data_IF_628360229780
#
_entry.id   IF_628360229780
#
_cell.length_a   1.000
_cell.length_b   1.000
_cell.length_c   1.000
_cell.angle_alpha   90.00
_cell.angle_beta   90.00
_cell.angle_gamma   90.00
#
_symmetry.space_group_name_H-M   'P 1'
#
loop_
_entity.id
_entity.type
_entity.pdbx_description
1 polymer ?
#
# COMPACT_ATOMS: atom_id res chain seq x y z
N UNK A 1 -29.11 -16.80 -18.87
CA UNK A 1 -28.82 -16.85 -17.68
C UNK A 1 -27.70 -18.17 -17.67
N UNK A 2 -27.65 -19.33 -17.96
CA UNK A 2 -26.94 -20.27 -17.63
C UNK A 2 -25.55 -20.36 -18.21
N UNK A 3 -24.59 -19.63 -18.84
CA UNK A 3 -23.74 -19.43 -19.66
C UNK A 3 -22.56 -18.87 -18.69
N UNK A 4 -22.91 -17.80 -18.51
CA UNK A 4 -22.34 -16.48 -17.65
C UNK A 4 -21.88 -17.25 -16.27
N UNK A 5 -22.79 -17.82 -15.72
CA UNK A 5 -22.84 -18.06 -14.23
C UNK A 5 -21.91 -19.28 -14.03
N UNK A 6 -21.88 -20.39 -14.98
CA UNK A 6 -20.97 -21.25 -15.06
C UNK A 6 -20.20 -20.96 -15.71
N UNK A 7 -19.31 -20.09 -16.56
CA UNK A 7 -17.95 -19.15 -17.01
C UNK A 7 -17.63 -18.44 -14.82
N UNK A 8 -18.65 -17.70 -14.73
CA UNK A 8 -17.96 -17.13 -13.21
C UNK A 8 -17.90 -18.45 -11.83
N UNK A 9 -18.26 -19.02 -12.31
CA UNK A 9 -17.97 -20.41 -11.36
C UNK A 9 -16.85 -20.90 -11.55
N UNK A 10 -16.40 -21.35 -12.75
CA UNK A 10 -15.25 -21.66 -13.25
C UNK A 10 -14.01 -20.48 -12.53
N UNK A 11 -13.99 -19.69 -12.71
CA UNK A 11 -13.37 -18.46 -12.55
C UNK A 11 -12.91 -17.70 -10.98
N UNK A 12 -13.73 -18.34 -10.86
CA UNK A 12 -13.78 -18.15 -8.83
C UNK A 12 -12.95 -18.43 -7.92
N UNK A 13 -12.22 -20.04 -8.07
CA UNK A 13 -11.64 -20.40 -7.64
C UNK A 13 -10.19 -20.06 -7.98
N UNK A 14 -9.90 -19.30 -9.46
CA UNK A 14 -8.59 -19.11 -10.02
C UNK A 14 -8.26 -17.62 -9.28
N UNK A 15 -9.86 -16.75 -8.93
CA UNK A 15 -9.11 -15.61 -8.21
C UNK A 15 -9.54 -15.66 -6.72
N UNK A 16 -9.75 -17.07 -6.29
CA UNK A 16 -9.49 -16.86 -4.97
C UNK A 16 -8.21 -17.54 -4.07
N UNK A 17 -7.99 -18.20 -5.48
CA UNK A 17 -5.78 -18.75 -5.67
C UNK A 17 -5.06 -17.26 -5.46
N UNK A 18 -5.60 -16.43 -6.62
CA UNK A 18 -4.83 -15.11 -6.95
C UNK A 18 -4.99 -14.29 -5.21
N UNK A 19 -6.04 -13.91 -5.01
CA UNK A 19 -6.68 -13.30 -3.65
C UNK A 19 -5.95 -13.86 -2.28
N UNK A 20 -6.05 -15.49 -2.37
CA UNK A 20 -5.00 -16.05 -1.21
C UNK A 20 -3.31 -16.11 -1.53
N UNK A 21 -2.92 -15.64 -2.81
CA UNK A 21 -1.05 -15.79 -2.76
C UNK A 21 -0.58 -14.90 -1.14
N UNK A 22 0.39 -15.16 -1.27
CA UNK A 22 0.95 -14.24 0.27
C UNK A 22 1.24 -13.23 -0.10
N UNK A 23 2.01 -13.09 -1.14
CA UNK A 23 2.45 -11.72 -1.89
C UNK A 23 1.38 -10.92 -1.76
N UNK A 24 0.56 -11.30 -2.59
CA UNK A 24 -0.96 -10.42 -2.84
C UNK A 24 -1.46 -9.82 -1.41
N UNK A 25 -1.37 -10.93 -0.89
CA UNK A 25 -2.04 -10.91 0.77
C UNK A 25 -1.51 -9.74 1.56
N UNK A 26 0.01 -10.10 1.34
CA UNK A 26 0.84 -9.41 2.07
C UNK A 26 1.30 -7.75 1.83
N UNK A 27 0.98 -7.22 0.21
CA UNK A 27 0.37 -5.80 0.05
C UNK A 27 -0.71 -5.56 0.27
N UNK A 28 -1.67 -6.50 0.50
CA UNK A 28 -3.39 -5.94 1.03
C UNK A 28 -3.20 -5.64 2.15
N UNK A 29 -2.45 -6.84 3.15
CA UNK A 29 -2.70 -6.65 4.19
C UNK A 29 -1.92 -5.36 5.09
N UNK A 30 -0.22 -5.43 4.14
CA UNK A 30 0.64 -4.55 4.70
C UNK A 30 -0.48 -3.18 4.62
N UNK A 31 -0.68 -2.24 3.60
CA UNK A 31 -1.71 -1.29 3.08
C UNK A 31 -3.01 -0.71 4.22
N UNK A 32 -3.39 -2.04 4.27
CA UNK A 32 -4.62 -2.44 5.29
C UNK A 32 -4.45 -2.28 6.66
N UNK A 33 -2.78 -2.57 7.61
CA UNK A 33 -2.45 -2.33 8.46
C UNK A 33 -2.00 -0.90 8.75
N UNK A 34 -1.79 -0.12 7.79
CA UNK A 34 -1.28 1.65 7.88
C UNK A 34 -2.30 2.46 7.92
N UNK A 35 -3.45 1.58 7.15
CA UNK A 35 -4.76 2.72 7.20
C UNK A 35 -4.73 3.55 8.42
N UNK A 36 -4.88 3.15 9.91
CA UNK A 36 -5.12 4.04 10.89
C UNK A 36 -4.06 5.13 10.82
N UNK A 37 -3.00 5.16 10.40
CA UNK A 37 -2.03 6.62 10.04
C UNK A 37 -2.54 7.06 9.05
N UNK A 38 -3.57 6.52 7.88
CA UNK A 38 -4.04 7.73 6.93
C UNK A 38 -5.28 8.22 7.58
N UNK A 39 -6.15 7.40 8.61
CA UNK A 39 -7.35 8.22 8.97
C UNK A 39 -6.52 9.13 10.28
N UNK A 40 -5.68 9.04 10.96
CA UNK A 40 -4.96 9.87 11.94
C UNK A 40 -4.55 11.02 11.03
N UNK A 41 -4.05 10.96 9.98
CA UNK A 41 -3.77 11.98 9.49
C UNK A 41 -4.88 12.97 8.66
N UNK A 42 -5.67 12.56 8.61
CA UNK A 42 -7.15 12.95 7.56
C UNK A 42 -7.44 14.14 9.21
N UNK A 43 -7.97 13.92 9.94
CA UNK A 43 -8.58 14.31 10.90
C UNK A 43 -7.49 15.77 11.30
N UNK A 44 -6.16 15.84 10.93
CA UNK A 44 -5.58 17.29 11.06
C UNK A 44 -5.92 18.12 10.00
N UNK A 45 -6.14 17.55 8.98
CA UNK A 45 -6.44 18.22 7.61
C UNK A 45 -7.88 18.68 7.77
N UNK A 46 -9.12 17.70 7.93
CA UNK A 46 -10.26 18.34 8.20
C UNK A 46 -10.15 19.33 9.05
N UNK A 47 -9.34 19.49 10.36
CA UNK A 47 -9.24 20.55 11.27
C UNK A 47 -8.72 21.97 10.52
N UNK A 48 -8.00 21.61 10.00
CA UNK A 48 -7.16 22.75 9.07
C UNK A 48 -7.61 23.54 7.82
N UNK A 49 -8.73 22.69 6.98
CA UNK A 49 -9.11 22.67 5.80
C UNK A 49 -10.34 22.78 6.06
N UNK A 50 -11.33 22.26 6.33
CA UNK A 50 -12.90 22.52 6.48
C UNK A 50 -13.55 24.08 6.82
N UNK A 51 -12.71 24.70 8.10
CA UNK A 51 -13.34 26.26 8.30
C UNK A 51 -13.26 26.93 7.26
N UNK A 52 -12.71 26.11 5.87
CA UNK A 52 -12.57 27.20 5.01
C UNK A 52 -13.62 27.66 4.21
N UNK A 53 -14.47 26.23 3.61
CA UNK A 53 -15.80 26.47 3.41
C UNK A 53 -16.79 27.36 4.00
N UNK A 54 -16.60 27.73 5.23
CA UNK A 54 -17.41 28.99 5.90
C UNK A 54 -16.67 30.08 5.92
N UNK A 55 -15.82 30.07 5.25
CA UNK A 55 -15.23 31.74 5.17
C UNK A 55 -14.16 31.96 6.35
N UNK A 56 -13.72 31.24 7.30
CA UNK A 56 -12.94 31.09 8.56
C UNK A 56 -11.21 30.53 7.50
N UNK A 57 -10.19 31.38 8.01
CA UNK A 57 -9.41 30.64 7.78
C UNK A 57 -8.29 31.14 9.29
N UNK A 58 -7.17 29.44 9.05
CA UNK A 58 -6.16 29.82 10.09
C UNK A 58 -5.43 30.81 9.85
N UNK A 59 -4.91 31.66 10.96
CA UNK A 59 -3.61 32.34 11.09
C UNK A 59 -2.22 31.49 10.01
N UNK A 60 -1.44 31.80 9.61
CA UNK A 60 -0.61 30.82 8.90
C UNK A 60 0.16 30.03 10.00
N UNK A 61 0.52 30.63 10.76
CA UNK A 61 1.41 29.27 12.14
C UNK A 61 0.72 28.05 12.68
N UNK A 62 -0.19 28.65 12.50
CA UNK A 62 -1.63 27.77 12.85
C UNK A 62 -2.14 26.24 11.89
N UNK A 63 -2.22 27.14 10.65
CA UNK A 63 -2.45 26.07 10.10
C UNK A 63 -1.19 25.13 9.78
N UNK A 64 -0.06 25.94 9.94
CA UNK A 64 1.09 25.18 9.83
C UNK A 64 1.76 24.21 10.85
N UNK A 65 0.92 24.61 11.93
CA UNK A 65 0.80 23.78 13.28
C UNK A 65 -0.31 22.59 13.06
N UNK A 66 -1.10 22.68 12.63
CA UNK A 66 -2.31 21.67 12.74
C UNK A 66 -1.76 20.56 11.27
N UNK A 67 -1.51 21.05 10.09
CA UNK A 67 -0.89 20.24 9.46
C UNK A 67 0.79 19.51 9.75
N UNK A 68 0.89 19.74 10.69
CA UNK A 68 2.93 18.86 10.78
C UNK A 68 2.35 17.71 11.03
N UNK A 69 1.39 17.60 11.97
CA UNK A 69 0.90 15.58 12.34
C UNK A 69 0.81 15.00 10.75
N UNK A 70 -0.23 15.53 9.92
CA UNK A 70 -0.01 15.11 8.81
C UNK A 70 1.05 15.06 7.81
N UNK A 71 2.29 16.35 7.46
CA UNK A 71 3.33 15.68 6.86
C UNK A 71 4.46 14.38 7.60
N UNK A 72 4.10 14.37 8.71
CA UNK A 72 4.98 13.75 9.99
C UNK A 72 4.14 12.19 9.57
N UNK A 73 3.17 11.82 9.30
CA UNK A 73 2.12 10.64 8.78
C UNK A 73 2.53 10.16 7.90
N UNK A 74 1.81 10.53 6.82
CA UNK A 74 1.50 10.71 5.06
C UNK A 74 2.91 11.22 4.39
N UNK A 75 3.27 11.61 5.47
CA UNK A 75 4.92 12.12 4.60
C UNK A 75 6.12 11.03 4.09
N UNK A 76 5.54 9.94 5.44
CA UNK A 76 6.10 8.78 5.80
C UNK A 76 5.14 8.00 5.76
N UNK A 77 4.49 7.85 4.77
CA UNK A 77 3.66 6.25 4.49
C UNK A 77 4.08 4.95 3.76
N UNK A 78 4.92 5.66 2.87
CA UNK A 78 5.37 4.59 2.22
C UNK A 78 6.42 3.93 3.10
N UNK A 79 7.38 4.42 4.00
CA UNK A 79 8.19 3.69 4.98
C UNK A 79 7.62 2.87 6.11
N UNK A 80 6.19 3.37 6.56
CA UNK A 80 5.23 2.38 7.42
C UNK A 80 4.45 1.15 6.41
N UNK A 81 4.41 1.22 5.32
CA UNK A 81 4.18 0.38 4.39
C UNK A 81 4.65 -0.73 4.25
N UNK A 82 6.72 -0.27 3.61
CA UNK A 82 7.33 -1.45 3.75
C UNK A 82 7.45 -2.30 4.83
N UNK A 83 6.74 -1.52 5.87
CA UNK A 83 7.62 -2.02 7.58
C UNK A 83 6.30 -3.32 7.51
N UNK A 84 5.01 -2.75 7.54
CA UNK A 84 3.52 -3.76 7.71
C UNK A 84 3.76 -4.66 6.37
N UNK A 85 4.22 -4.36 4.93
CA UNK A 85 4.05 -5.35 3.38
C UNK A 85 5.37 -6.72 4.27
N UNK A 86 6.29 -6.04 4.63
CA UNK A 86 7.47 -7.09 4.80
C UNK A 86 7.40 -7.62 6.29
N UNK A 87 6.42 -7.73 7.12
CA UNK A 87 5.98 -8.14 8.57
C UNK A 87 4.97 -9.33 8.03
N UNK A 88 4.26 -8.93 7.02
CA UNK A 88 2.87 -9.51 6.80
C UNK A 88 3.38 -10.57 5.92
N UNK A 89 4.67 -10.71 5.03
CA UNK A 89 5.33 -11.46 4.48
C UNK A 89 5.63 -12.68 5.23
N UNK A 90 6.30 -11.92 5.95
CA UNK A 90 7.46 -13.26 6.86
C UNK A 90 6.18 -13.67 7.39
N UNK A 91 5.35 -13.25 8.03
CA UNK A 91 4.35 -13.88 8.96
C UNK A 91 3.92 -15.51 8.04
N UNK A 92 3.29 -14.55 6.64
CA UNK A 92 2.84 -16.09 5.62
C UNK A 92 4.26 -17.04 5.24
N UNK A 93 5.93 -16.49 5.63
CA UNK A 93 6.26 -17.22 5.53
C UNK A 93 7.03 -18.71 6.41
N UNK A 94 6.61 -17.48 7.71
CA UNK A 94 6.91 -18.09 8.96
C UNK A 94 6.02 -19.90 9.18
N UNK A 95 4.79 -19.72 8.63
CA UNK A 95 3.94 -20.74 8.62
C UNK A 95 4.38 -21.65 7.72
N UNK A 96 5.47 -21.84 6.86
CA UNK A 96 6.50 -22.94 5.93
C UNK A 96 7.72 -23.17 6.46
N UNK A 97 7.66 -22.03 8.04
CA UNK A 97 9.09 -22.54 8.65
C UNK A 97 8.93 -23.91 9.90
N UNK A 98 9.53 -24.69 10.10
CA UNK A 98 9.30 -25.03 11.47
C UNK A 98 9.39 -23.95 12.88
N UNK A 99 8.73 -24.15 13.90
CA UNK A 99 8.09 -23.25 14.88
C UNK A 99 9.75 -22.93 15.58
N UNK A 100 11.05 -23.66 15.76
CA UNK A 100 12.21 -24.25 16.20
C UNK A 100 13.39 -23.02 15.42
N UNK A 101 12.72 -23.08 13.98
CA UNK A 101 13.58 -22.09 13.16
C UNK A 101 12.62 -21.07 12.27
N UNK A 102 12.44 -20.23 12.95
CA UNK A 102 11.20 -18.93 12.16
C UNK A 102 12.01 -17.60 12.16
N UNK A 103 11.85 -16.82 11.37
CA UNK A 103 12.08 -15.47 11.03
C UNK A 103 11.96 -14.45 11.93
N UNK A 104 12.76 -14.15 12.67
CA UNK A 104 12.13 -13.01 13.37
C UNK A 104 11.76 -11.66 12.82
N UNK A 105 10.41 -11.62 12.63
CA UNK A 105 9.65 -10.29 11.94
C UNK A 105 9.79 -8.26 12.34
N UNK A 106 11.01 -8.82 13.97
CA UNK A 106 11.32 -7.04 13.90
C UNK A 106 12.78 -6.47 12.90
N UNK A 107 13.54 -7.77 12.74
CA UNK A 107 14.63 -7.37 12.16
C UNK A 107 14.12 -7.11 10.58
N UNK A 108 13.46 -8.68 9.98
CA UNK A 108 13.10 -8.11 8.78
C UNK A 108 12.61 -6.95 8.57
N UNK A 109 11.69 -6.30 9.51
CA UNK A 109 11.13 -5.22 9.39
C UNK A 109 12.28 -3.65 9.41
N UNK A 110 13.08 -3.88 10.21
CA UNK A 110 14.32 -2.90 10.48
C UNK A 110 15.14 -3.04 9.05
N UNK A 111 16.10 -3.93 8.50
CA UNK A 111 16.00 -4.45 7.20
C UNK A 111 15.26 -4.09 5.89
N UNK A 112 13.88 -4.32 5.75
CA UNK A 112 13.41 -3.39 5.18
C UNK A 112 13.28 -1.80 4.94
N UNK A 113 13.33 -1.13 6.20
CA UNK A 113 13.38 0.06 6.59
C UNK A 113 14.58 0.55 6.14
N UNK A 114 15.79 0.02 6.41
CA UNK A 114 17.32 0.41 6.24
C UNK A 114 17.27 0.25 4.58
N UNK A 115 16.75 -0.70 3.68
CA UNK A 115 16.83 -0.92 2.41
C UNK A 115 15.95 0.28 1.99
N UNK A 116 14.61 0.75 2.51
CA UNK A 116 13.70 1.32 1.62
C UNK A 116 14.35 2.99 2.03
N UNK A 117 15.02 3.13 3.13
CA UNK A 117 15.53 4.93 3.27
C UNK A 117 16.60 4.60 1.84
N UNK A 118 17.70 3.64 1.91
CA UNK A 118 18.15 4.03 0.94
C UNK A 118 18.10 4.23 -0.61
N UNK A 119 16.76 3.35 -1.03
CA UNK A 119 16.51 3.72 -2.45
C UNK A 119 15.47 4.95 -2.22
N UNK A 120 15.17 5.40 -0.94
CA UNK A 120 14.29 6.26 -1.16
C UNK A 120 14.67 7.86 -1.28
N UNK A 121 15.49 8.17 -0.35
CA UNK A 121 15.87 9.05 0.10
C UNK A 121 17.21 9.71 -0.96
N UNK A 122 17.10 10.85 -1.43
CA UNK A 122 18.38 11.28 -2.31
C UNK A 122 18.59 12.76 -1.70
N UNK A 123 20.32 12.86 -1.82
CA UNK A 123 20.59 13.52 -1.13
C UNK A 123 21.15 14.63 -2.37
N UNK A 124 20.32 16.44 -2.16
CA UNK A 124 20.57 16.78 -3.09
C UNK A 124 21.60 18.19 -2.63
N UNK A 125 21.62 18.91 -3.23
CA UNK A 125 22.48 20.35 -2.76
C UNK A 125 21.61 21.07 -1.47
N UNK A 126 20.87 21.07 -1.38
CA UNK A 126 19.97 21.55 -0.39
C UNK A 126 19.65 20.94 0.44
N UNK A 127 19.76 20.15 1.13
CA UNK A 127 19.62 18.71 1.98
C UNK A 127 18.92 17.82 1.54
N UNK A 128 17.94 16.88 2.35
CA UNK A 128 17.49 15.34 1.98
C UNK A 128 16.58 15.60 1.68
N UNK A 129 16.41 15.31 0.16
CA UNK A 129 14.96 15.11 -0.49
C UNK A 129 14.22 13.68 0.21
N UNK A 130 13.26 13.98 0.58
CA UNK A 130 12.25 12.98 1.54
C UNK A 130 10.71 12.45 0.27
N UNK A 131 10.61 12.89 -0.82
CA UNK A 131 8.94 13.18 -1.28
C UNK A 131 9.32 11.33 -1.55
N UNK A 132 9.84 10.46 -1.62
CA UNK A 132 9.60 8.90 -1.73
C UNK A 132 9.29 8.24 -0.54
N UNK A 133 9.71 8.82 0.81
CA UNK A 133 8.85 8.27 2.12
C UNK A 133 7.54 8.49 2.39
N UNK A 134 6.77 9.25 1.64
CA UNK A 134 5.11 9.19 1.21
C UNK A 134 4.79 8.58 0.34
N UNK A 135 3.77 8.43 0.12
CA UNK A 135 3.20 7.85 -0.91
C UNK A 135 3.19 7.99 -2.01
N UNK A 136 4.11 8.46 -2.86
CA UNK A 136 4.91 8.73 -4.00
C UNK A 136 6.22 7.27 -4.35
N UNK A 137 6.49 6.69 -2.87
CA UNK A 137 7.19 5.80 -3.00
C UNK A 137 6.24 4.72 -3.20
N UNK A 138 5.07 4.68 -2.40
CA UNK A 138 4.41 3.10 -2.04
C UNK A 138 4.63 2.14 -2.82
N UNK A 139 4.95 2.17 -4.30
CA UNK A 139 5.25 1.16 -5.01
C UNK A 139 6.46 0.36 -5.32
N UNK A 140 7.73 1.47 -4.79
CA UNK A 140 9.10 1.06 -4.13
C UNK A 140 8.87 0.62 -2.93
N UNK A 141 8.42 0.59 -1.67
CA UNK A 141 8.16 0.45 -0.72
C UNK A 141 7.50 -1.03 -0.61
N UNK A 142 6.52 -1.54 -1.64
CA UNK A 142 6.29 -2.83 -2.09
C UNK A 142 7.04 -3.66 -2.50
N UNK A 143 7.87 -3.17 -3.33
CA UNK A 143 9.41 -4.15 -3.98
C UNK A 143 10.12 -4.16 -2.76
N UNK A 144 10.64 -3.48 -2.12
CA UNK A 144 11.11 -4.15 -0.73
C UNK A 144 10.54 -5.16 0.24
N UNK A 145 9.73 -4.09 0.77
CA UNK A 145 8.56 -5.39 1.37
C UNK A 145 8.42 -6.70 0.98
N UNK A 146 8.43 -7.01 -0.40
CA UNK A 146 8.18 -8.22 -0.73
C UNK A 146 9.59 -8.48 -1.21
N UNK A 147 10.56 -8.33 -1.30
CA UNK A 147 12.60 -8.39 -1.15
C UNK A 147 12.76 -9.09 -0.17
N UNK A 148 12.66 -8.29 0.42
CA UNK A 148 13.80 -8.50 1.98
C UNK A 148 13.11 -9.83 3.09
N UNK A 149 11.61 -9.88 3.27
CA UNK A 149 10.80 -10.87 3.89
C UNK A 149 11.73 -12.85 3.01
N UNK A 150 11.71 -12.23 1.41
CA UNK A 150 12.74 -13.84 0.74
C UNK A 150 13.49 -14.05 1.31
N UNK A 151 14.70 -12.86 0.97
CA UNK A 151 16.18 -13.18 1.77
C UNK A 151 16.37 -13.83 2.70
N UNK A 152 15.69 -13.47 3.76
CA UNK A 152 15.52 -14.02 5.20
C UNK A 152 14.79 -15.46 5.04
N UNK A 153 13.75 -15.76 4.67
CA UNK A 153 13.44 -16.88 4.18
C UNK A 153 14.18 -18.13 3.64
N UNK A 154 15.16 -17.67 2.23
CA UNK A 154 15.99 -18.22 1.73
C UNK A 154 17.39 -18.40 2.71
N UNK A 155 18.17 -17.85 3.51
CA UNK A 155 18.89 -17.55 4.78
C UNK A 155 18.21 -18.83 5.73
N UNK A 156 16.99 -18.59 6.31
CA UNK A 156 16.81 -19.55 7.12
C UNK A 156 16.41 -20.64 6.45
N UNK A 157 16.40 -21.23 5.54
CA UNK A 157 15.89 -22.32 4.68
C UNK A 157 17.14 -23.09 4.65
N UNK A 158 18.28 -22.40 4.19
CA UNK A 158 19.28 -22.57 3.94
C UNK A 158 20.17 -23.17 5.26
N UNK A 159 19.90 -22.46 6.12
CA UNK A 159 20.93 -22.43 7.35
C UNK A 159 21.97 -21.43 7.36
N UNK A 160 21.86 -20.57 6.57
CA UNK A 160 22.89 -19.35 6.42
C UNK A 160 23.22 -18.49 7.11
N UNK A 161 23.06 -18.83 8.16
CA UNK A 161 23.75 -18.52 9.72
C UNK A 161 25.02 -18.25 10.13
N UNK A 162 25.45 -17.75 11.39
CA UNK A 162 26.12 -17.89 12.36
C UNK A 162 25.75 -18.96 13.34
N UNK A 163 26.32 -19.66 13.59
CA UNK A 163 25.88 -21.19 14.77
C UNK A 163 26.31 -20.25 15.63
N UNK A 164 25.68 -20.14 17.19
CA UNK A 164 26.19 -20.08 18.35
C UNK A 164 25.96 -21.48 19.10
N UNK A 165 27.30 -21.46 19.84
CA UNK A 165 27.05 -23.07 20.87
C UNK A 165 25.63 -22.57 21.89
N UNK A 166 25.35 -24.10 22.34
CA UNK A 166 24.03 -24.16 22.76
C UNK A 166 24.08 -23.40 24.43
N UNK A 167 25.02 -23.27 24.78
CA UNK A 167 25.17 -22.36 26.06
C UNK A 167 24.80 -20.79 25.73
N UNK A 168 24.74 -19.71 24.42
CA UNK A 168 24.12 -18.97 24.22
C UNK A 168 22.70 -18.59 24.80
N UNK A 169 22.02 -17.74 25.33
CA UNK A 169 20.86 -17.61 25.71
C UNK A 169 20.15 -17.35 23.98
N UNK A 170 18.80 -18.23 23.85
CA UNK A 170 18.06 -18.17 22.64
C UNK A 170 18.00 -16.65 21.99
N UNK A 171 17.77 -15.52 22.34
CA UNK A 171 17.62 -14.22 21.94
C UNK A 171 18.91 -13.60 21.38
N UNK A 172 20.15 -13.97 22.18
CA UNK A 172 21.62 -13.42 21.61
C UNK A 172 21.61 -14.09 20.33
N UNK A 173 21.62 -15.79 20.42
CA UNK A 173 21.68 -16.22 19.27
C UNK A 173 20.58 -15.97 17.86
N UNK A 174 19.78 -15.37 18.61
CA UNK A 174 18.47 -14.90 16.78
C UNK A 174 19.20 -13.91 16.63
N UNK A 175 19.84 -13.02 17.40
CA UNK A 175 20.48 -11.74 16.58
C UNK A 175 21.52 -11.88 15.70
N UNK A 176 22.10 -13.30 16.24
CA UNK A 176 23.37 -13.89 15.23
C UNK A 176 23.15 -14.37 14.23
N UNK A 177 22.15 -14.78 14.03
CA UNK A 177 21.03 -15.09 12.84
C UNK A 177 20.52 -14.30 12.04
N UNK A 178 20.40 -13.52 12.24
CA UNK A 178 19.69 -12.52 11.83
C UNK A 178 21.05 -11.29 10.67
N UNK A 179 22.34 -11.55 11.35
CA UNK A 179 23.21 -10.56 10.64
C UNK A 179 23.08 -10.67 9.41
N UNK A 180 23.56 -12.07 8.29
CA UNK A 180 23.58 -11.96 7.09
C UNK A 180 22.17 -12.28 6.56
N UNK A 181 20.93 -12.53 6.73
CA UNK A 181 20.25 -12.04 5.71
C UNK A 181 20.11 -10.17 5.82
N UNK A 182 20.24 -9.53 7.00
CA UNK A 182 19.90 -8.24 6.93
C UNK A 182 21.17 -7.57 6.04
N UNK A 183 22.44 -7.60 6.18
CA UNK A 183 23.10 -7.72 5.08
C UNK A 183 23.42 -7.87 3.91
N UNK A 184 22.88 -9.19 3.40
CA UNK A 184 22.48 -9.29 1.82
C UNK A 184 21.49 -8.73 1.37
N UNK A 185 20.50 -8.27 2.53
CA UNK A 185 19.04 -7.38 1.95
C UNK A 185 19.62 -5.71 1.68
N UNK A 186 20.24 -5.11 2.51
CA UNK A 186 20.62 -3.50 2.50
C UNK A 186 21.37 -3.72 1.59
N UNK A 187 22.88 -4.54 1.28
CA UNK A 187 23.77 -4.55 0.02
C UNK A 187 23.17 -4.65 -1.17
N UNK A 188 22.06 -5.31 -1.23
CA UNK A 188 21.51 -5.91 -2.45
C UNK A 188 20.66 -4.29 -3.05
N UNK A 189 19.97 -3.93 -2.09
CA UNK A 189 19.03 -2.33 -2.15
C UNK A 189 20.14 -1.11 -2.75
N UNK A 190 21.41 -1.36 -1.73
CA UNK A 190 22.56 -0.20 -1.34
C UNK A 190 23.10 -0.65 -3.06
N UNK A 191 23.49 -1.99 -3.54
CA UNK A 191 24.19 -2.23 -4.82
C UNK A 191 23.29 -1.47 -5.91
N UNK A 192 21.91 -2.01 -6.18
CA UNK A 192 20.63 -1.03 -7.08
C UNK A 192 21.04 0.01 -7.06
N UNK A 193 21.06 0.50 -6.18
CA UNK A 193 21.01 2.19 -5.80
C UNK A 193 22.43 3.08 -6.39
N UNK A 194 23.09 2.28 -6.19
CA UNK A 194 24.66 2.87 -7.06
C UNK A 194 24.79 2.53 -8.58
N UNK A 195 24.21 1.39 -8.90
CA UNK A 195 23.85 1.31 -10.24
C UNK A 195 23.00 2.40 -11.04
N UNK A 196 21.98 2.20 -10.18
CA UNK A 196 20.97 3.14 -10.45
C UNK A 196 21.31 4.88 -11.17
N UNK A 197 21.71 5.23 -9.91
CA UNK A 197 22.23 6.39 -9.60
C UNK A 197 23.56 6.77 -10.76
N UNK A 198 24.40 5.85 -10.95
CA UNK A 198 25.59 5.57 -12.34
C UNK A 198 24.92 6.07 -13.37
N UNK A 199 23.90 5.12 -13.40
CA UNK A 199 23.62 5.26 -14.94
C UNK A 199 22.28 6.08 -15.58
N UNK A 200 21.57 6.67 -14.66
CA UNK A 200 20.43 7.13 -14.91
C UNK A 200 20.61 8.56 -14.11
N UNK A 201 21.07 8.87 -13.23
CA UNK A 201 21.15 9.94 -12.20
C UNK A 201 20.08 10.23 -11.51
N UNK A 202 18.83 9.00 -10.93
CA UNK A 202 18.23 8.68 -10.01
C UNK A 202 17.99 7.65 -9.25
N UNK A 203 16.74 7.94 -7.92
CA UNK A 203 17.62 6.91 -6.91
C UNK A 203 15.75 5.51 -7.62
N UNK A 204 16.20 4.31 -6.93
CA UNK A 204 15.24 3.40 -7.50
C UNK A 204 13.76 3.77 -7.15
N UNK A 205 13.25 4.48 -5.97
CA UNK A 205 12.05 4.95 -6.44
C UNK A 205 11.61 5.90 -7.63
N UNK A 206 12.63 6.72 -7.74
CA UNK A 206 12.06 7.90 -8.80
C UNK A 206 12.15 7.12 -9.91
N UNK A 207 13.19 6.25 -10.75
CA UNK A 207 12.94 5.31 -11.38
C UNK A 207 11.99 4.73 -11.66
N UNK A 208 10.37 3.87 -10.60
CA UNK A 208 10.17 3.13 -10.89
C UNK A 208 8.79 3.89 -10.93
N UNK A 209 8.84 4.92 -10.41
CA UNK A 209 7.82 6.45 -10.65
C UNK A 209 7.76 6.70 -12.16
N UNK A 210 8.91 6.90 -12.71
CA UNK A 210 9.25 7.16 -14.15
C UNK A 210 8.91 6.38 -15.05
N UNK A 211 9.06 4.94 -14.81
CA UNK A 211 8.71 3.34 -16.14
C UNK A 211 7.19 3.08 -15.86
N UNK A 212 6.43 3.38 -14.73
CA UNK A 212 5.13 3.30 -14.71
C UNK A 212 4.29 4.83 -14.92
N UNK A 213 5.43 5.97 -15.53
CA UNK A 213 4.00 7.25 -15.83
C UNK A 213 3.56 7.12 -16.83
N UNK A 214 3.80 6.12 -18.19
CA UNK A 214 3.34 6.08 -19.09
C UNK A 214 1.75 5.25 -18.86
N UNK A 215 2.00 4.47 -17.53
CA UNK A 215 0.19 4.02 -17.06
C UNK A 215 -0.47 4.66 -16.17
N UNK A 216 0.67 5.69 -15.30
CA UNK A 216 -0.49 6.97 -14.98
C UNK A 216 -1.15 7.92 -16.10
N UNK A 217 -0.59 8.27 -17.04
CA UNK A 217 -1.39 8.72 -17.80
C UNK A 217 -2.46 8.10 -18.80
N UNK A 218 -2.16 7.04 -19.07
CA UNK A 218 -3.31 5.85 -19.26
C UNK A 218 -4.45 5.81 -18.32
N UNK A 219 -4.19 5.93 -17.17
CA UNK A 219 -4.95 5.85 -15.96
C UNK A 219 -6.02 7.15 -15.90
N UNK A 220 -5.56 8.40 -16.46
CA UNK A 220 -6.05 9.85 -16.19
C UNK A 220 -6.83 9.90 -17.25
N UNK A 221 -7.30 8.91 -17.98
CA UNK A 221 -8.27 9.03 -19.21
C UNK A 221 -9.40 8.10 -18.87
N UNK A 222 -10.71 8.58 -18.98
CA UNK A 222 -12.29 8.37 -19.11
C UNK A 222 -12.28 6.58 -19.06
N UNK A 223 -11.30 6.38 -20.51
CA UNK A 223 -11.04 4.80 -20.21
C UNK A 223 -10.30 4.03 -19.26
N UNK A 224 -9.47 4.71 -18.45
CA UNK A 224 -8.50 4.42 -17.47
C UNK A 224 -9.44 4.62 -15.96
N UNK A 225 -9.84 5.54 -15.78
CA UNK A 225 -11.07 5.33 -14.99
C UNK A 225 -12.22 4.37 -15.04
N UNK A 226 -12.52 4.14 -16.43
CA UNK A 226 -13.66 3.20 -16.34
C UNK A 226 -13.26 1.52 -15.53
N UNK A 227 -11.77 1.55 -16.12
CA UNK A 227 -11.18 0.12 -15.97
C UNK A 227 -11.03 0.13 -14.39
N UNK A 228 -10.50 1.02 -14.01
CA UNK A 228 -10.54 0.77 -12.36
C UNK A 228 -11.66 0.61 -11.31
N UNK A 229 -12.77 1.46 -11.85
CA UNK A 229 -13.99 1.36 -11.18
C UNK A 229 -14.65 -0.13 -11.40
N UNK A 230 -14.07 -0.33 -12.62
CA UNK A 230 -14.75 -1.68 -13.25
C UNK A 230 -14.30 -3.17 -12.62
N UNK A 231 -12.72 -2.86 -12.38
CA UNK A 231 -11.86 -3.43 -11.85
C UNK A 231 -11.98 -4.08 -9.97
N UNK A 232 -12.56 -2.38 -9.53
CA UNK A 232 -13.13 -3.07 -8.50
C UNK A 232 -14.48 -3.40 -7.91
N UNK A 233 -15.57 -3.64 -9.15
CA UNK A 233 -16.69 -4.20 -9.42
C UNK A 233 -16.70 -5.65 -9.67
N UNK A 234 -15.73 -5.88 -10.73
CA UNK A 234 -15.37 -7.05 -10.63
C UNK A 234 -14.82 -8.13 -9.77
N UNK A 235 -14.13 -7.42 -9.25
CA UNK A 235 -13.67 -8.42 -8.21
C UNK A 235 -14.65 -8.35 -6.91
N UNK A 236 -15.54 -7.36 -6.45
CA UNK A 236 -16.64 -7.62 -5.54
C UNK A 236 -17.54 -8.67 -5.80
N UNK A 237 -17.87 -8.98 -7.54
CA UNK A 237 -19.05 -9.68 -8.00
C UNK A 237 -18.08 -11.33 -7.95
N UNK A 238 -16.74 -11.56 -7.75
CA UNK A 238 -16.01 -12.72 -7.76
C UNK A 238 -15.95 -13.13 -5.87
N UNK A 239 -16.58 -12.00 -5.11
CA UNK A 239 -16.67 -12.20 -3.85
C UNK A 239 -15.60 -12.18 -3.36
N UNK A 240 -14.50 -11.16 -3.52
CA UNK A 240 -13.18 -10.74 -3.56
C UNK A 240 -13.20 -9.25 -3.25
N UNK A 241 -13.22 -8.42 -1.93
CA UNK A 241 -13.28 -7.24 -1.70
C UNK A 241 -11.98 -6.30 -2.75
N UNK A 242 -13.23 -5.81 -3.60
CA UNK A 242 -12.16 -5.03 -4.79
C UNK A 242 -11.44 -4.56 -4.52
N UNK A 243 -11.78 -2.92 -3.58
CA UNK A 243 -10.70 -1.76 -3.18
C UNK A 243 -9.28 -2.67 -2.61
N UNK A 244 -9.90 -3.42 -2.00
CA UNK A 244 -8.41 -4.01 -1.35
C UNK A 244 -7.17 -4.74 -1.97
N UNK A 245 -7.69 -5.02 -3.23
CA UNK A 245 -6.28 -5.22 -4.19
C UNK A 245 -6.49 -4.06 -5.67
N UNK A 246 -7.51 -3.40 -5.69
CA UNK A 246 -7.33 -2.32 -6.78
C UNK A 246 -6.57 -1.17 -6.40
N UNK A 247 -7.48 -0.61 -5.01
CA UNK A 247 -6.53 0.48 -4.06
C UNK A 247 -5.34 0.93 -3.91
N UNK A 248 -4.74 -0.42 -3.51
CA UNK A 248 -2.66 -0.37 -3.01
C UNK A 248 -2.21 -0.09 -4.02
N UNK A 249 -3.21 -0.72 -5.50
CA UNK A 249 -2.13 -0.18 -6.75
C UNK A 249 -2.37 0.74 -7.57
N UNK A 250 -3.17 1.49 -7.27
CA UNK A 250 -3.65 3.30 -8.02
C UNK A 250 -3.46 4.40 -6.59
N UNK A 251 -3.63 4.01 -5.67
CA UNK A 251 -2.71 5.02 -4.64
C UNK A 251 -1.48 5.92 -4.69
N UNK A 252 -0.80 5.00 -5.11
CA UNK A 252 0.36 6.20 -5.77
C UNK A 252 0.25 7.06 -6.56
N UNK A 253 -0.69 6.51 -7.80
CA UNK A 253 -1.10 7.25 -9.18
C UNK A 253 -2.18 8.49 -8.48
N UNK A 254 -2.99 8.16 -8.22
CA UNK A 254 -4.07 9.18 -7.58
C UNK A 254 -3.41 10.64 -6.11
N UNK A 255 -2.67 9.95 -5.85
CA UNK A 255 -1.98 10.67 -4.68
C UNK A 255 -0.91 11.70 -5.17
N UNK A 256 0.07 10.87 -6.48
CA UNK A 256 0.79 11.56 -7.75
C UNK A 256 -0.19 12.71 -8.17
N UNK A 257 -1.09 12.50 -8.52
CA UNK A 257 -2.28 13.21 -9.32
C UNK A 257 -2.43 14.55 -8.62
N UNK A 258 -3.35 14.09 -7.51
CA UNK A 258 -3.77 15.36 -6.51
C UNK A 258 -2.38 16.31 -6.62
N UNK A 259 -0.79 15.55 -5.75
CA UNK A 259 0.28 16.71 -6.14
C UNK A 259 0.61 17.58 -7.28
N UNK A 260 0.18 16.98 -8.78
CA UNK A 260 0.55 17.52 -9.77
C UNK A 260 -0.70 18.53 -9.68
N UNK A 261 -1.96 18.37 -9.83
CA UNK A 261 -3.09 19.33 -9.79
C UNK A 261 -2.89 20.45 -8.61
N UNK A 262 -2.73 20.09 -8.07
CA UNK A 262 -2.43 21.61 -7.13
C UNK A 262 -1.24 22.41 -7.64
N UNK A 263 0.06 21.84 -8.32
CA UNK A 263 0.72 22.75 -8.58
C UNK A 263 0.55 23.10 -10.14
N UNK A 264 -0.75 22.39 -11.07
CA UNK A 264 -0.90 23.09 -11.81
C UNK A 264 -2.16 24.66 -11.22
N UNK A 265 -2.68 23.86 -10.17
CA UNK A 265 -3.65 25.41 -9.80
C UNK A 265 -2.82 26.38 -9.50
N UNK A 266 -1.91 26.18 -8.68
CA UNK A 266 -0.85 27.04 -8.24
C UNK A 266 -0.08 28.01 -9.01
N UNK A 267 -0.38 27.49 -10.57
CA UNK A 267 0.64 28.10 -11.70
C UNK A 267 -1.17 28.65 -12.65
N UNK A 268 -2.01 28.75 -11.93
CA UNK A 268 -2.85 29.56 -12.85
C UNK A 268 -3.27 28.61 -13.40
N UNK A 269 -3.23 27.07 -13.82
CA UNK A 269 -3.84 26.09 -15.01
C UNK A 269 -4.87 25.21 -14.33
N UNK A 270 -6.11 24.49 -14.92
CA UNK A 270 -7.15 23.68 -14.45
C UNK A 270 -6.20 22.53 -14.25
N UNK A 271 -6.74 21.61 -13.15
CA UNK A 271 -6.89 20.55 -12.86
C UNK A 271 -6.99 19.80 -13.99
N UNK A 272 -5.40 18.92 -14.66
CA UNK A 272 -5.84 17.63 -15.31
C UNK A 272 -6.14 16.21 -14.93
N UNK A 273 -5.48 16.01 -14.04
CA UNK A 273 -5.52 14.67 -13.54
C UNK A 273 -6.81 14.07 -13.08
N UNK A 274 -7.40 13.11 -13.84
CA UNK A 274 -8.99 12.92 -13.37
C UNK A 274 -8.32 11.87 -12.34
N UNK A 275 -7.86 11.02 -12.36
CA UNK A 275 -7.49 9.33 -11.27
C UNK A 275 -6.99 10.15 -10.41
N UNK A 276 -7.97 11.04 -9.08
CA UNK A 276 -7.33 11.01 -7.96
C UNK A 276 -8.29 10.45 -6.10
N UNK A 277 -7.90 10.79 -5.91
CA UNK A 277 -8.29 9.79 -4.62
C UNK A 277 -10.36 10.61 -3.89
N UNK A 278 -10.54 11.40 -4.30
CA UNK A 278 -11.31 12.45 -4.25
C UNK A 278 -12.12 12.20 -5.48
N UNK A 279 -11.87 11.59 -7.07
CA UNK A 279 -12.52 11.00 -8.28
C UNK A 279 -13.04 9.48 -7.66
N UNK A 280 -12.44 8.93 -7.05
CA UNK A 280 -12.10 7.55 -6.67
C UNK A 280 -13.39 7.48 -5.65
N UNK A 281 -13.35 8.16 -4.37
CA UNK A 281 -14.36 8.13 -3.38
C UNK A 281 -15.38 8.89 -3.48
N UNK A 282 -15.51 10.09 -4.27
CA UNK A 282 -17.31 10.77 -4.63
C UNK A 282 -17.86 10.31 -5.77
N UNK A 283 -16.68 9.73 -7.04
CA UNK A 283 -17.71 9.52 -8.31
C UNK A 283 -17.39 7.56 -8.48
N UNK A 284 -16.27 7.29 -8.64
CA UNK A 284 -16.49 5.68 -8.68
C UNK A 284 -17.08 5.17 -6.99
N UNK A 285 -17.07 5.41 -6.29
CA UNK A 285 -17.67 4.64 -5.34
C UNK A 285 -19.08 5.42 -4.52
N UNK A 286 -19.40 6.34 -5.12
CA UNK A 286 -20.58 6.92 -5.67
C UNK A 286 -22.12 5.45 -5.23
N UNK A 287 -22.46 5.12 -4.34
CA UNK A 287 -23.50 4.11 -4.15
C UNK A 287 -22.73 2.85 -3.20
N UNK A 288 -21.35 2.77 -2.72
CA UNK A 288 -20.46 1.92 -2.27
C UNK A 288 -19.61 1.17 -3.27
N UNK A 289 -18.79 1.04 -2.88
CA UNK A 289 -17.80 0.51 -4.04
C UNK A 289 -18.53 -0.83 -4.44
N UNK A 290 -18.18 -1.07 -5.78
CA UNK A 290 -18.87 -1.56 -6.52
C UNK A 290 -20.47 -2.07 -6.39
N UNK A 291 -20.69 -0.59 -6.38
CA UNK A 291 -22.48 -0.56 -5.93
C UNK A 291 -23.23 -1.61 -4.91
N UNK A 292 -22.45 -1.22 -3.47
CA UNK A 292 -22.82 -2.24 -2.39
C UNK A 292 -23.64 -1.71 -2.28
N UNK A 293 -23.61 -0.88 -1.78
CA UNK A 293 -24.85 0.39 -1.03
C UNK A 293 -26.41 -0.48 -1.26
N UNK A 294 -26.64 -0.80 -2.29
CA UNK A 294 -27.91 -1.36 -2.86
C UNK A 294 -28.15 -2.81 -2.20
N UNK A 295 -27.12 -3.70 -1.95
CA UNK A 295 -27.01 -4.96 -1.53
C UNK A 295 -27.61 -5.21 -0.42
N UNK A 296 -27.32 -4.24 0.51
CA UNK A 296 -28.54 -4.67 1.90
C UNK A 296 -29.87 -4.44 1.66
N UNK A 297 -29.97 -3.27 0.79
CA UNK A 297 -31.83 -3.43 0.61
C UNK A 297 -32.51 -4.43 0.00
N UNK A 298 -31.57 -4.87 -1.65
CA UNK A 298 -31.65 -6.03 -1.97
C UNK A 298 -32.07 -7.51 -0.90
N UNK A 299 -31.39 -7.11 0.17
CA UNK A 299 -31.46 -8.90 1.04
C UNK A 299 -32.66 -8.67 1.35
N UNK A 300 -33.07 -7.42 2.53
CA UNK A 300 -33.94 -7.22 3.10
C UNK A 300 -35.33 -7.58 2.36
N UNK A 301 -35.82 -7.06 0.86
CA UNK A 301 -36.85 -6.49 0.44
C UNK A 301 -36.73 -8.16 -0.32
N UNK A 302 -36.31 -8.68 -1.33
CA UNK A 302 -36.05 -9.70 -2.23
C UNK A 302 -35.33 -11.18 -1.39
N UNK A 303 -34.32 -11.32 -0.53
CA UNK A 303 -33.82 -12.63 -0.11
C UNK A 303 -34.99 -13.15 0.27
N UNK A 304 -34.89 -14.38 0.51
CA UNK A 304 -36.20 -15.59 1.08
C UNK A 304 -35.31 -16.62 2.15
N UNK A 305 -33.84 -16.24 2.20
CA UNK A 305 -32.80 -17.00 3.10
C UNK A 305 -33.11 -16.09 4.53
N UNK A 306 -33.40 -16.19 5.47
CA UNK A 306 -33.17 -15.53 6.94
C UNK A 306 -32.02 -14.84 7.29
N UNK A 307 -30.92 -16.04 6.88
CA UNK A 307 -29.74 -15.27 7.04
C UNK A 307 -29.27 -14.58 6.52
N UNK A 308 -29.76 -14.56 5.22
CA UNK A 308 -28.96 -13.14 4.04
C UNK A 308 -30.41 -11.79 4.67
N UNK A 309 -31.52 -12.35 5.16
CA UNK A 309 -32.22 -10.63 5.82
C UNK A 309 -31.45 -10.13 7.24
N UNK A 310 -30.81 -11.11 7.95
CA UNK A 310 -30.13 -10.82 9.05
C UNK A 310 -28.73 -9.96 8.87
N UNK A 311 -28.21 -10.37 7.52
CA UNK A 311 -26.77 -10.00 6.81
C UNK A 311 -27.58 -8.31 6.12
N UNK A 312 -28.14 -8.23 5.73
CA UNK A 312 -29.17 -7.07 5.20
C UNK A 312 -29.21 -5.89 6.24
N UNK A 313 -30.34 -6.62 7.23
CA UNK A 313 -30.07 -6.13 8.33
C UNK A 313 -29.23 -5.13 9.04
N UNK A 314 -28.01 -6.14 9.15
CA UNK A 314 -26.99 -5.78 10.28
C UNK A 314 -26.00 -4.66 9.32
N UNK A 315 -26.20 -4.57 7.83
CA UNK A 315 -25.20 -3.97 7.02
C UNK A 315 -26.07 -2.78 6.56
N UNK A 316 -27.43 -2.24 6.80
CA UNK A 316 -28.36 -1.17 6.80
C UNK A 316 -27.80 0.21 7.92
N UNK A 317 -27.21 -0.43 8.90
CA UNK A 317 -27.11 0.32 9.95
C UNK A 317 -25.03 0.09 9.61
N UNK A 318 -24.82 1.18 9.61
CA UNK A 318 -23.42 1.70 9.78
C UNK A 318 -22.68 1.58 10.83
#
# INVERSE_FOLDING_TARGET
>A
MNGFTKTMDKMKPKFEKIASNPYVSAVRDGFIAAMPIILFSSLFTLIAYVPNAWGFYWPKSVENALVLPYNYSMGLLALYVTATCAKNLTDYKNLKLPKTNQINSMNVILAAEISFIIIAIKVGKNGLDLTYLGTQGLIASYIVGLIVPNIYYQCVKHNVTIKMPDVVPQNIAQTFKDIFPMTFSVTLFWLVQIVLNQLFGANLSEGVVKVLSPLFHASDTYGGLALVAGAMAFFWFVGVQGPSIVAPAVAAIETTNVGLNQQLVHAGMQASHALTINAQDYVMNMGGTGSTFVVPFIFLLLAKSAQNKAAGKAAVIP
#
